data_IF_433166820421
#
_entry.id   IF_433166820421
#
_cell.length_a   1.000
_cell.length_b   1.000
_cell.length_c   1.000
_cell.angle_alpha   90.00
_cell.angle_beta   90.00
_cell.angle_gamma   90.00
#
_symmetry.space_group_name_H-M   'P 1'
#
loop_
_entity.id
_entity.type
_entity.pdbx_description
1 polymer ?
#
# COMPACT_ATOMS: atom_id res chain seq x y z
N UNK A 1 2.81 18.77 3.81
CA UNK A 1 2.35 18.79 2.64
C UNK A 1 3.17 18.83 1.85
N UNK A 2 3.40 18.79 0.45
CA UNK A 2 4.42 18.93 -0.63
C UNK A 2 5.86 19.65 -0.47
N UNK A 3 5.58 21.15 0.07
CA UNK A 3 6.48 21.92 0.30
C UNK A 3 6.99 22.01 1.74
N UNK A 4 6.84 20.43 2.91
CA UNK A 4 7.82 20.04 3.66
C UNK A 4 9.29 19.68 2.99
N UNK A 5 8.91 19.06 2.16
CA UNK A 5 10.59 18.77 1.31
C UNK A 5 10.96 18.64 -0.18
N UNK A 6 10.40 19.81 -0.70
CA UNK A 6 10.58 20.06 -2.13
C UNK A 6 9.86 21.51 -1.94
N UNK A 7 11.25 22.37 -2.36
CA UNK A 7 11.35 23.98 -2.60
C UNK A 7 10.30 24.25 -3.39
N UNK A 8 9.54 23.76 -4.79
CA UNK A 8 8.93 23.99 -5.31
C UNK A 8 8.07 22.56 -6.39
N UNK A 9 7.02 23.08 -6.76
CA UNK A 9 6.10 21.73 -7.02
C UNK A 9 5.42 22.00 -8.54
N UNK A 10 5.49 21.22 -9.30
CA UNK A 10 4.88 21.62 -10.61
C UNK A 10 3.51 20.35 -10.68
N UNK A 11 2.86 20.70 -11.39
CA UNK A 11 1.46 20.17 -11.97
C UNK A 11 0.91 20.28 -13.09
N UNK A 12 1.04 18.82 -14.05
CA UNK A 12 1.00 19.26 -15.57
C UNK A 12 -0.33 18.35 -15.72
N UNK A 13 -1.53 18.51 -15.98
CA UNK A 13 -2.71 17.92 -16.12
C UNK A 13 -3.53 18.29 -17.02
N UNK A 14 -4.31 16.86 -17.79
CA UNK A 14 -5.07 16.98 -18.85
C UNK A 14 -5.98 16.18 -18.40
N UNK A 15 -7.15 17.12 -18.58
CA UNK A 15 -8.54 16.39 -18.35
C UNK A 15 -8.94 15.22 -19.16
N UNK A 16 -9.63 14.62 -19.20
CA UNK A 16 -10.50 13.94 -19.97
C UNK A 16 -11.29 14.35 -21.31
N UNK A 17 -11.72 15.50 -20.98
CA UNK A 17 -12.22 16.83 -21.94
C UNK A 17 -11.13 17.32 -22.58
N UNK A 18 -12.11 17.30 -23.95
CA UNK A 18 -10.72 17.85 -25.34
C UNK A 18 -10.26 18.89 -25.04
N UNK A 19 -9.87 19.60 -24.19
CA UNK A 19 -9.14 20.66 -23.23
C UNK A 19 -7.59 20.95 -23.36
N UNK A 20 -6.90 21.93 -23.86
CA UNK A 20 -5.87 21.90 -23.14
C UNK A 20 -4.59 21.68 -21.93
N UNK A 21 -3.97 20.92 -21.27
CA UNK A 21 -3.52 20.69 -20.32
C UNK A 21 -2.99 22.03 -19.75
N UNK A 22 -3.45 21.77 -18.13
CA UNK A 22 -2.84 23.05 -17.38
C UNK A 22 -1.38 22.61 -17.11
N UNK A 23 -0.62 23.54 -16.79
CA UNK A 23 0.59 23.80 -15.95
C UNK A 23 0.34 24.57 -14.88
N UNK A 24 0.24 23.89 -13.59
CA UNK A 24 0.70 24.96 -12.31
C UNK A 24 2.00 24.46 -12.25
N UNK A 25 2.46 25.78 -11.27
CA UNK A 25 3.72 26.07 -10.82
C UNK A 25 3.47 26.72 -9.42
N UNK A 26 4.17 26.39 -8.29
CA UNK A 26 4.40 27.15 -6.95
C UNK A 26 5.75 27.09 -6.49
N UNK A 27 6.29 27.64 -5.65
CA UNK A 27 7.73 27.85 -5.06
C UNK A 27 7.05 27.65 -3.48
N UNK A 28 5.76 27.48 -2.50
CA UNK A 28 5.57 27.32 -1.28
C UNK A 28 4.99 28.86 -0.60
N UNK A 29 4.90 29.77 -1.48
CA UNK A 29 4.95 31.31 -1.17
C UNK A 29 3.37 31.27 -1.81
N UNK A 30 2.31 32.30 -1.03
CA UNK A 30 1.01 32.41 -1.77
C UNK A 30 0.83 32.51 -2.95
N UNK A 31 2.15 33.41 -4.06
CA UNK A 31 1.86 33.33 -5.76
C UNK A 31 2.33 31.65 -6.05
N UNK A 32 1.20 31.52 -7.17
CA UNK A 32 1.50 30.63 -8.19
C UNK A 32 1.59 31.19 -9.35
N UNK A 33 2.04 30.17 -10.54
CA UNK A 33 1.57 30.29 -11.89
C UNK A 33 0.61 29.73 -12.08
N UNK A 34 -0.19 29.71 -13.26
CA UNK A 34 -1.12 28.89 -14.29
C UNK A 34 -1.10 29.06 -15.67
N UNK A 35 -0.22 28.30 -16.53
CA UNK A 35 -0.43 28.61 -18.05
C UNK A 35 -0.55 27.10 -18.72
N UNK A 36 -0.49 27.24 -19.72
CA UNK A 36 -0.96 25.85 -20.74
C UNK A 36 0.59 24.66 -20.56
N UNK A 37 -0.16 23.51 -20.38
CA UNK A 37 0.89 22.52 -20.38
C UNK A 37 0.96 21.97 -22.00
N UNK A 38 2.02 20.89 -21.92
CA UNK A 38 2.29 20.37 -23.09
C UNK A 38 1.99 19.09 -23.41
N UNK A 39 0.89 18.26 -22.22
CA UNK A 39 0.62 17.20 -21.74
C UNK A 39 -0.53 16.87 -22.88
N UNK A 40 -0.43 15.26 -23.47
CA UNK A 40 -0.48 15.08 -24.76
C UNK A 40 -1.91 13.84 -23.81
N UNK A 41 -1.62 13.37 -23.25
CA UNK A 41 -2.36 12.30 -22.83
C UNK A 41 -2.99 12.28 -21.70
N UNK A 42 -4.50 12.22 -21.11
CA UNK A 42 -5.15 12.53 -20.36
C UNK A 42 -4.43 11.62 -18.92
N UNK A 43 -4.24 12.95 -17.61
CA UNK A 43 -4.10 12.00 -16.40
C UNK A 43 -3.11 13.26 -15.84
N UNK A 44 -2.62 13.25 -14.55
CA UNK A 44 -1.66 14.11 -14.09
C UNK A 44 -0.32 13.78 -13.39
N UNK A 45 0.92 14.62 -14.10
CA UNK A 45 1.88 14.75 -13.54
C UNK A 45 2.09 15.45 -12.75
N UNK A 46 3.22 14.88 -11.42
CA UNK A 46 3.26 16.17 -10.17
C UNK A 46 4.56 15.96 -9.92
N UNK A 47 5.66 17.05 -10.10
CA UNK A 47 7.19 16.75 -9.89
C UNK A 47 7.08 17.85 -8.85
N UNK A 48 8.30 17.38 -7.93
CA UNK A 48 8.75 17.92 -6.76
C UNK A 48 10.09 17.96 -6.94
N UNK A 49 10.48 19.41 -6.58
CA UNK A 49 11.87 20.37 -6.50
C UNK A 49 12.86 19.52 -5.13
N UNK A 50 12.79 18.47 -4.88
CA UNK A 50 13.38 18.12 -3.32
C UNK A 50 14.37 19.46 -3.21
N UNK A 51 14.15 19.96 -1.94
CA UNK A 51 15.29 20.62 -1.23
C UNK A 51 16.45 19.91 -1.00
N UNK A 52 17.61 20.89 -0.07
CA UNK A 52 18.78 20.31 0.00
C UNK A 52 18.95 19.32 1.53
N UNK A 53 17.87 19.45 1.88
CA UNK A 53 17.84 18.96 3.56
C UNK A 53 17.11 17.15 3.33
N UNK A 54 16.24 17.22 1.83
CA UNK A 54 15.12 16.23 2.22
C UNK A 54 15.59 15.17 1.32
N UNK A 55 17.59 15.38 0.57
CA UNK A 55 17.40 14.94 -0.58
C UNK A 55 17.27 13.19 -0.37
N UNK A 56 17.14 12.49 1.02
CA UNK A 56 17.34 10.99 1.19
C UNK A 56 15.59 10.78 -0.27
N UNK A 57 14.73 11.25 -0.22
CA UNK A 57 13.39 11.35 -0.98
C UNK A 57 14.00 11.55 -2.46
N UNK A 58 15.10 11.15 -3.07
CA UNK A 58 15.72 10.81 -4.25
C UNK A 58 16.17 9.73 -4.28
N UNK A 59 16.40 9.29 -3.55
CA UNK A 59 16.78 7.23 -3.23
C UNK A 59 15.59 6.00 -3.98
N UNK A 60 16.02 5.87 -4.59
CA UNK A 60 14.55 4.93 -4.82
C UNK A 60 14.08 3.94 -4.07
N UNK A 61 15.28 3.38 -2.77
CA UNK A 61 14.76 2.42 -1.67
C UNK A 61 14.10 3.28 -1.02
N UNK A 62 14.19 4.54 -0.86
CA UNK A 62 14.00 5.10 0.50
C UNK A 62 11.93 5.57 -0.42
N UNK A 63 11.66 5.96 -1.41
CA UNK A 63 10.65 5.64 -2.30
C UNK A 63 9.65 4.87 -2.21
N UNK A 64 10.21 3.76 -2.72
CA UNK A 64 10.15 2.05 -2.60
C UNK A 64 9.50 1.92 -1.16
N UNK A 65 10.44 1.87 0.26
CA UNK A 65 9.64 1.37 1.57
C UNK A 65 8.62 2.33 1.68
N UNK A 66 8.71 3.84 1.51
CA UNK A 66 7.76 4.43 1.94
C UNK A 66 6.25 4.00 0.93
N UNK A 67 6.43 3.71 -0.05
CA UNK A 67 5.36 3.18 -1.16
C UNK A 67 4.41 1.80 -0.18
N UNK A 68 5.40 0.69 -0.26
CA UNK A 68 5.09 -0.15 0.27
C UNK A 68 4.52 -0.22 1.98
N UNK A 69 5.17 0.99 2.75
CA UNK A 69 4.63 0.96 3.89
C UNK A 69 3.06 1.82 3.94
N UNK A 70 2.81 2.59 3.14
CA UNK A 70 1.58 3.35 3.40
C UNK A 70 0.46 2.70 2.17
N UNK A 71 1.12 2.21 1.16
CA UNK A 71 0.56 2.13 0.38
C UNK A 71 -0.02 0.67 -0.51
N UNK A 72 0.11 -0.68 0.54
CA UNK A 72 0.54 -1.91 0.63
C UNK A 72 -0.89 -2.35 -0.46
N UNK A 73 -1.89 -1.89 0.47
CA UNK A 73 -3.34 -2.34 -0.32
C UNK A 73 -3.79 -1.14 -0.97
N UNK A 74 -3.04 -0.51 -1.02
CA UNK A 74 -4.29 1.26 -1.76
C UNK A 74 -4.97 0.25 -3.39
N UNK A 75 -6.43 0.08 -3.24
CA UNK A 75 -7.23 -0.54 -4.31
C UNK A 75 -6.73 0.06 -5.96
N UNK A 76 -5.68 1.05 -5.89
CA UNK A 76 -5.39 0.95 -7.41
C UNK A 76 -3.20 0.91 -7.73
N UNK A 77 -3.64 0.20 -8.27
CA UNK A 77 -2.27 -0.39 -8.82
C UNK A 77 -1.27 0.85 -9.07
N UNK A 78 -0.07 0.64 -8.30
CA UNK A 78 1.38 2.02 -8.13
C UNK A 78 2.34 0.69 -8.75
N UNK A 79 2.58 1.52 -9.68
CA UNK A 79 3.73 1.22 -10.36
C UNK A 79 4.68 2.10 -10.21
N UNK A 80 5.81 1.07 -9.73
CA UNK A 80 7.34 1.78 -9.15
C UNK A 80 8.32 0.63 -10.28
N UNK A 81 8.88 1.34 -11.12
CA UNK A 81 10.40 0.72 -11.54
C UNK A 81 9.74 -0.52 -12.38
N UNK A 82 10.40 -1.38 -12.54
CA UNK A 82 10.61 -2.60 -13.20
C UNK A 82 10.92 -3.40 -12.53
N UNK A 83 10.72 -4.96 -13.13
CA UNK A 83 11.10 -6.43 -12.00
C UNK A 83 11.25 -6.93 -13.19
N UNK A 84 11.93 -8.12 -13.37
CA UNK A 84 12.43 -9.28 -13.75
C UNK A 84 11.16 -10.57 -13.24
N UNK A 85 10.97 -11.21 -14.93
CA UNK A 85 10.22 -12.20 -14.26
C UNK A 85 10.28 -13.05 -15.08
N UNK A 86 10.48 -14.86 -14.18
CA UNK A 86 11.08 -15.62 -15.16
C UNK A 86 9.08 -16.64 -15.64
N UNK A 87 9.29 -16.51 -16.87
CA UNK A 87 7.89 -17.50 -17.40
C UNK A 87 8.42 -18.85 -17.08
N UNK A 88 7.41 -19.52 -16.36
CA UNK A 88 7.39 -21.26 -16.80
C UNK A 88 7.68 -21.23 -18.16
N UNK A 89 8.64 -23.27 -18.31
CA UNK A 89 9.01 -23.81 -19.13
C UNK A 89 7.66 -24.12 -19.42
N UNK A 90 7.32 -23.80 -20.92
CA UNK A 90 6.08 -24.53 -21.80
C UNK A 90 6.28 -25.62 -21.38
N UNK A 91 4.93 -26.56 -21.48
CA UNK A 91 5.21 -27.82 -21.65
C UNK A 91 5.55 -28.74 -22.37
N UNK A 92 6.10 -27.92 -24.29
CA UNK A 92 7.02 -29.31 -24.92
C UNK A 92 8.79 -28.03 -25.11
N UNK A 93 9.08 -27.80 -23.54
CA UNK A 93 10.26 -27.54 -23.39
C UNK A 93 11.01 -28.49 -23.84
N UNK A 94 12.07 -27.96 -24.35
CA UNK A 94 13.56 -29.40 -24.60
C UNK A 94 13.94 -29.46 -23.83
N UNK A 95 14.65 -30.83 -23.06
CA UNK A 95 15.87 -30.56 -22.13
C UNK A 95 17.00 -29.84 -21.95
N UNK A 96 17.00 -29.25 -21.04
CA UNK A 96 17.71 -27.74 -21.08
C UNK A 96 17.81 -26.76 -21.35
N UNK A 97 16.83 -26.22 -21.73
CA UNK A 97 16.59 -24.89 -22.06
C UNK A 97 15.88 -24.57 -20.95
N UNK A 98 16.48 -22.97 -20.77
CA UNK A 98 16.40 -22.18 -19.82
C UNK A 98 15.19 -21.54 -19.73
N UNK A 99 14.17 -21.18 -19.14
CA UNK A 99 13.46 -20.12 -18.45
C UNK A 99 13.59 -19.22 -19.56
N UNK A 100 12.91 -18.09 -20.15
CA UNK A 100 12.90 -16.70 -20.39
C UNK A 100 12.47 -16.07 -19.46
N UNK A 101 13.34 -14.96 -19.38
CA UNK A 101 13.15 -14.02 -18.36
C UNK A 101 12.50 -12.46 -19.09
N UNK A 102 11.71 -12.27 -18.45
CA UNK A 102 10.78 -10.91 -19.09
C UNK A 102 11.02 -9.51 -18.16
N UNK A 103 11.35 -8.92 -18.60
CA UNK A 103 10.94 -7.46 -17.76
C UNK A 103 9.64 -6.79 -18.04
N UNK A 104 8.83 -6.64 -16.31
CA UNK A 104 7.46 -6.43 -16.57
C UNK A 104 7.48 -5.27 -15.77
N UNK A 105 6.14 -4.43 -15.45
CA UNK A 105 6.25 -3.00 -14.57
C UNK A 105 5.91 -4.11 -13.25
N UNK A 106 6.90 -3.45 -12.20
CA UNK A 106 6.41 -3.95 -10.83
C UNK A 106 5.58 -2.88 -10.49
N UNK A 107 4.43 -3.74 -10.18
CA UNK A 107 3.54 -2.84 -9.46
C UNK A 107 3.53 -3.53 -7.62
N UNK A 108 3.64 -2.67 -6.83
CA UNK A 108 4.34 -2.84 -5.47
C UNK A 108 3.37 -2.90 -4.86
N UNK A 109 1.91 -3.08 -4.77
CA UNK A 109 0.72 -2.77 -3.72
C UNK A 109 -0.47 -4.35 -4.51
N UNK A 110 -1.04 -4.67 -3.19
CA UNK A 110 -1.89 -5.86 -3.67
C UNK A 110 -3.20 -5.01 -4.03
N UNK A 111 -4.06 -5.12 -4.70
CA UNK A 111 -5.34 -4.18 -5.07
C UNK A 111 -6.97 -4.81 -4.77
N UNK A 112 -6.49 -6.31 -3.91
CA UNK A 112 -7.85 -7.18 -4.03
C UNK A 112 -6.97 -7.82 -2.67
N UNK A 113 -6.58 -7.63 -1.60
CA UNK A 113 -6.34 -8.09 -0.16
C UNK A 113 -7.22 -9.14 0.12
N UNK A 114 -6.88 -10.08 0.78
CA UNK A 114 -7.90 -11.31 0.81
C UNK A 114 -9.07 -10.41 2.21
N UNK A 115 -9.21 -9.59 2.97
CA UNK A 115 -9.98 -9.23 3.98
C UNK A 115 -11.12 -8.64 3.31
N UNK A 116 -11.45 -8.11 1.69
CA UNK A 116 -12.09 -7.29 1.15
C UNK A 116 -13.02 -8.23 0.31
N UNK A 117 -12.58 -9.80 0.58
CA UNK A 117 -13.49 -10.83 -0.57
C UNK A 117 -14.42 -11.58 0.59
N UNK A 118 -15.34 -12.18 0.22
CA UNK A 118 -15.95 -12.58 0.97
C UNK A 118 -15.53 -13.97 2.23
N UNK A 119 -15.67 -14.55 3.08
CA UNK A 119 -15.61 -15.32 3.96
C UNK A 119 -15.39 -16.53 3.35
N UNK A 120 -16.57 -16.59 2.68
CA UNK A 120 -17.09 -18.13 1.83
C UNK A 120 -16.16 -18.49 0.63
N UNK A 121 -15.47 -17.22 0.15
CA UNK A 121 -14.67 -17.42 -1.24
C UNK A 121 -13.20 -17.40 -0.22
N UNK A 122 -12.87 -17.81 0.39
CA UNK A 122 -11.49 -18.10 0.97
C UNK A 122 -11.53 -19.38 1.43
N UNK A 123 -10.49 -19.65 0.91
CA UNK A 123 -9.79 -21.41 1.82
C UNK A 123 -8.82 -21.20 2.80
N UNK A 124 -8.82 -21.66 3.80
CA UNK A 124 -7.85 -21.74 4.76
C UNK A 124 -6.04 -21.54 3.99
N UNK A 125 -5.68 -22.07 2.88
CA UNK A 125 -4.76 -21.90 2.32
C UNK A 125 -4.60 -19.90 1.85
N UNK A 126 -5.60 -19.49 1.70
CA UNK A 126 -5.77 -17.85 1.59
C UNK A 126 -5.16 -16.97 2.19
N UNK A 127 -6.14 -17.45 3.95
CA UNK A 127 -5.92 -16.93 5.34
C UNK A 127 -4.13 -17.02 5.35
N UNK A 128 -3.64 -18.41 4.97
CA UNK A 128 -2.39 -18.70 5.42
C UNK A 128 -1.14 -17.66 4.71
N UNK A 129 -1.77 -17.47 3.16
CA UNK A 129 -1.23 -16.98 2.17
C UNK A 129 -1.36 -15.11 2.45
N UNK A 130 -2.18 -14.98 2.79
CA UNK A 130 -2.30 -13.75 3.18
C UNK A 130 -1.53 -13.36 4.73
N UNK A 131 -1.39 -14.12 5.56
CA UNK A 131 -0.78 -13.83 6.83
C UNK A 131 0.41 -13.92 6.41
N UNK A 132 1.31 -14.62 5.98
CA UNK A 132 2.94 -14.61 4.95
C UNK A 132 2.83 -13.34 3.95
N UNK A 133 1.88 -12.53 3.96
CA UNK A 133 2.02 -11.58 2.96
C UNK A 133 2.01 -10.32 4.30
N UNK A 134 1.12 -10.63 4.88
CA UNK A 134 1.37 -9.32 6.35
C UNK A 134 3.13 -9.50 6.82
N UNK A 135 3.36 -10.93 7.03
CA UNK A 135 4.50 -10.91 8.44
C UNK A 135 5.42 -12.02 7.47
N UNK A 136 6.13 -11.58 6.04
CA UNK A 136 7.29 -12.10 5.93
C UNK A 136 8.23 -12.95 6.27
N UNK A 137 8.78 -12.37 7.95
CA UNK A 137 9.82 -12.82 8.14
C UNK A 137 9.31 -13.69 9.39
N UNK A 138 7.50 -14.44 9.47
CA UNK A 138 7.18 -15.20 9.99
C UNK A 138 7.34 -16.39 9.68
N UNK A 139 7.68 -17.71 10.02
CA UNK A 139 7.90 -18.97 9.32
C UNK A 139 6.89 -19.51 10.01
N UNK A 140 6.41 -19.65 11.71
CA UNK A 140 5.32 -20.22 12.12
C UNK A 140 4.10 -19.53 11.30
N UNK A 141 2.88 -20.69 11.19
CA UNK A 141 1.52 -20.65 10.95
C UNK A 141 0.75 -19.81 12.05
N UNK A 142 -0.41 -19.16 11.68
CA UNK A 142 -1.04 -18.86 12.56
C UNK A 142 -2.20 -19.78 13.68
N UNK A 143 -2.14 -19.65 14.66
CA UNK A 143 -3.46 -21.15 15.35
C UNK A 143 -4.71 -20.90 14.53
N UNK A 144 -5.70 -19.60 14.30
CA UNK A 144 -6.32 -19.50 14.17
C UNK A 144 -6.51 -17.92 13.33
N UNK A 145 -7.55 -17.82 12.84
CA UNK A 145 -7.81 -16.40 12.43
C UNK A 145 -9.32 -15.89 12.33
N UNK A 146 -9.45 -15.13 12.36
CA UNK A 146 -11.00 -14.09 12.79
C UNK A 146 -11.45 -13.39 11.60
N UNK A 147 -12.11 -13.82 10.60
CA UNK A 147 -12.74 -12.62 9.34
C UNK A 147 -13.81 -11.83 9.91
N UNK A 148 -13.24 -10.75 9.63
CA UNK A 148 -14.12 -9.52 10.07
C UNK A 148 -15.25 -9.04 8.74
N UNK A 149 -16.74 -9.30 8.51
CA UNK A 149 -17.34 -8.77 8.01
C UNK A 149 -18.73 -8.06 8.32
N UNK A 150 -18.16 -6.95 8.77
CA UNK A 150 -19.88 -6.31 9.88
C UNK A 150 -19.79 -5.23 9.37
N UNK A 151 -21.30 -4.82 8.85
CA UNK A 151 -22.18 -3.92 8.56
C UNK A 151 -22.63 -3.19 9.35
N UNK A 152 -22.87 -3.42 10.50
CA UNK A 152 -23.35 -2.97 11.73
C UNK A 152 -23.25 -2.96 13.29
N UNK A 153 -23.20 -1.97 14.37
CA UNK A 153 -23.30 -0.41 13.97
C UNK A 153 -22.48 0.17 13.15
N UNK A 154 -20.80 -0.30 12.49
CA UNK A 154 -20.05 0.08 11.80
C UNK A 154 -19.41 -1.14 10.80
N UNK A 155 -18.88 -0.55 9.48
CA UNK A 155 -18.51 -0.99 8.28
C UNK A 155 -17.03 -1.52 8.93
N UNK A 156 -16.55 -2.40 9.47
CA UNK A 156 -15.56 -3.34 9.69
C UNK A 156 -15.18 -4.54 8.88
N UNK A 157 -14.53 -4.29 8.34
CA UNK A 157 -13.51 -5.60 7.84
C UNK A 157 -12.16 -5.31 8.12
N UNK A 158 -11.60 -7.03 8.10
CA UNK A 158 -10.90 -7.63 8.55
C UNK A 158 -10.30 -9.12 8.60
N UNK A 159 -8.66 -8.97 8.81
CA UNK A 159 -8.46 -10.57 9.33
C UNK A 159 -7.78 -10.35 10.41
N UNK A 160 -8.23 -10.45 11.46
CA UNK A 160 -7.23 -10.74 12.50
C UNK A 160 -6.92 -12.32 12.81
N UNK A 161 -5.67 -12.45 12.88
CA UNK A 161 -4.63 -13.89 13.58
C UNK A 161 -4.42 -13.81 14.98
N UNK A 162 -4.44 -15.07 15.44
CA UNK A 162 -3.90 -15.47 16.99
C UNK A 162 -2.39 -16.12 16.67
N UNK A 163 -1.59 -15.47 16.96
CA UNK A 163 -0.20 -16.28 16.71
C UNK A 163 -0.17 -17.25 17.78
N UNK A 164 0.98 -18.10 16.80
CA UNK A 164 1.23 -19.11 18.06
C UNK A 164 2.52 -18.67 18.93
N UNK A 165 2.61 -18.54 20.21
CA UNK A 165 3.21 -17.81 20.80
C UNK A 165 4.36 -19.05 20.71
N UNK A 166 5.50 -18.70 20.60
CA UNK A 166 7.38 -18.33 20.84
C UNK A 166 7.55 -18.07 21.75
N UNK A 167 8.42 -18.80 22.93
CA UNK A 167 9.43 -17.92 23.86
C UNK A 167 10.02 -16.90 23.76
N UNK A 168 10.65 -16.63 22.20
CA UNK A 168 11.13 -15.52 21.82
C UNK A 168 9.99 -14.23 20.96
N UNK A 169 8.76 -14.34 21.24
CA UNK A 169 8.07 -13.23 20.48
C UNK A 169 8.07 -11.80 21.16
N UNK A 170 9.11 -11.27 20.63
CA UNK A 170 8.29 -9.77 20.70
C UNK A 170 7.08 -9.27 20.43
N UNK A 171 6.37 -9.42 21.73
CA UNK A 171 4.86 -9.38 21.19
C UNK A 171 4.73 -7.73 20.83
N UNK A 172 5.66 -7.04 20.91
CA UNK A 172 5.63 -5.47 20.62
C UNK A 172 5.62 -5.08 19.19
N UNK A 173 6.32 -6.08 18.71
CA UNK A 173 6.33 -5.45 16.89
C UNK A 173 5.09 -5.75 15.86
N UNK A 174 4.36 -6.71 16.38
CA UNK A 174 3.38 -7.25 15.09
C UNK A 174 2.07 -7.00 15.69
N UNK A 175 1.60 -5.65 15.66
CA UNK A 175 0.52 -5.25 16.19
C UNK A 175 -0.84 -5.45 14.93
N UNK A 176 -1.94 -4.89 14.93
CA UNK A 176 -3.03 -4.84 14.26
C UNK A 176 -2.88 -3.57 13.19
N UNK A 177 -3.20 -3.74 12.48
CA UNK A 177 -2.64 -2.88 11.42
C UNK A 177 -4.40 -2.16 11.13
N UNK A 178 -4.57 -0.97 10.97
CA UNK A 178 -5.58 -0.09 10.89
C UNK A 178 -5.65 0.74 9.35
N UNK A 179 -6.62 -0.21 8.84
CA UNK A 179 -6.82 0.67 7.46
C UNK A 179 -8.02 1.98 7.32
N UNK A 180 -8.19 2.42 6.18
CA UNK A 180 -9.77 2.94 6.25
C UNK A 180 -9.42 2.83 4.41
N UNK A 181 -10.38 2.29 4.15
CA UNK A 181 -10.62 2.08 2.57
C UNK A 181 -9.30 1.37 2.10
N UNK A 182 -8.80 0.64 2.48
CA UNK A 182 -7.55 -0.24 1.94
C UNK A 182 -5.85 1.13 2.10
N UNK A 183 -6.54 2.26 2.82
CA UNK A 183 -5.18 3.05 2.84
C UNK A 183 -4.81 2.87 4.38
N UNK A 184 -3.65 2.58 4.62
CA UNK A 184 -2.77 2.49 5.59
C UNK A 184 -2.99 3.53 6.67
N UNK A 185 -3.55 3.54 7.63
CA UNK A 185 -3.82 4.92 9.04
C UNK A 185 -2.70 4.74 9.55
N UNK A 186 -2.97 3.40 10.69
CA UNK A 186 -1.65 3.52 11.85
C UNK A 186 -1.77 2.14 12.19
N UNK A 187 -0.24 1.53 13.02
CA UNK A 187 -0.18 0.56 13.75
C UNK A 187 -0.69 0.33 15.03
N UNK A 188 -0.86 1.78 15.67
CA UNK A 188 -0.40 2.36 17.22
C UNK A 188 -2.31 2.05 17.23
N UNK A 189 -3.17 1.07 17.83
CA UNK A 189 -4.46 0.70 18.07
C UNK A 189 -4.76 1.09 19.73
N UNK A 190 -4.11 1.68 20.67
CA UNK A 190 -4.42 2.01 21.50
C UNK A 190 -5.63 3.00 21.81
N UNK A 191 -6.69 2.21 22.69
CA UNK A 191 -8.20 2.69 22.55
C UNK A 191 -9.09 2.91 21.19
N UNK A 192 -8.68 1.89 20.30
CA UNK A 192 -9.14 1.89 19.36
C UNK A 192 -9.79 0.26 19.58
N UNK A 193 -9.12 -0.50 19.79
CA UNK A 193 -9.35 -1.97 19.88
C UNK A 193 -9.12 -2.11 21.33
N UNK A 194 -9.83 -2.93 21.90
CA UNK A 194 -9.77 -3.49 23.65
C UNK A 194 -9.02 -4.15 23.49
N UNK A 195 -8.56 -3.76 25.16
CA UNK A 195 -6.87 -4.49 25.46
C UNK A 195 -6.94 -5.61 25.18
N UNK A 196 -7.70 -6.94 25.48
CA UNK A 196 -7.83 -8.68 24.88
C UNK A 196 -7.72 -8.79 23.55
N UNK A 197 -7.56 -7.85 22.91
CA UNK A 197 -7.36 -7.78 21.56
C UNK A 197 -5.80 -7.74 21.18
N UNK A 198 -4.96 -7.38 22.05
CA UNK A 198 -3.55 -6.62 22.16
C UNK A 198 -2.71 -8.09 21.38
N UNK A 199 -2.87 -9.15 21.63
CA UNK A 199 -2.37 -10.34 21.85
C UNK A 199 -2.66 -10.93 19.55
N UNK A 200 -3.59 -10.63 19.43
CA UNK A 200 -4.11 -10.46 18.23
C UNK A 200 -3.42 -9.55 16.86
N UNK A 201 -3.10 -10.41 15.91
CA UNK A 201 -2.30 -9.62 14.27
C UNK A 201 -3.15 -9.59 13.67
N UNK A 202 -2.94 -8.81 12.71
CA UNK A 202 -3.88 -8.69 11.08
C UNK A 202 -4.04 -7.43 10.65
N UNK A 203 -5.12 -7.20 10.21
CA UNK A 203 -6.14 -5.64 9.43
C UNK A 203 -7.51 -5.60 9.97
N UNK A 204 -7.47 -4.48 10.20
CA UNK A 204 -8.51 -3.92 10.68
C UNK A 204 -8.68 -2.74 9.44
N UNK A 205 -9.95 -2.84 8.74
CA UNK A 205 -10.27 -1.95 7.55
C UNK A 205 -11.74 -1.27 8.09
N UNK A 206 -12.06 0.38 8.21
CA UNK A 206 -13.19 0.83 8.51
C UNK A 206 -13.25 2.04 8.02
N UNK A 207 -14.19 2.90 7.01
CA UNK A 207 -14.43 3.93 6.50
C UNK A 207 -15.46 4.80 8.05
N UNK A 208 -15.20 4.33 9.13
CA UNK A 208 -16.60 4.64 10.55
C UNK A 208 -15.53 5.16 11.58
N UNK A 209 -14.05 4.81 11.34
CA UNK A 209 -13.49 4.69 12.59
C UNK A 209 -13.33 6.20 12.64
N UNK A 210 -13.28 7.33 13.31
CA UNK A 210 -12.89 8.36 13.55
C UNK A 210 -11.56 8.96 13.63
N UNK A 211 -11.37 8.90 12.70
CA UNK A 211 -9.45 9.43 12.92
C UNK A 211 -8.81 10.97 13.27
N UNK A 212 -8.87 10.69 13.98
CA UNK A 212 -7.95 11.93 14.96
C UNK A 212 -6.61 12.16 14.08
N UNK A 213 -7.09 12.83 13.20
CA UNK A 213 -5.91 12.96 12.03
C UNK A 213 -5.26 14.59 13.54
N UNK A 214 -4.26 14.15 14.12
CA UNK A 214 -3.78 15.20 14.78
C UNK A 214 -2.86 16.02 13.39
N UNK A 215 -2.93 16.87 12.96
CA UNK A 215 -2.09 18.17 11.89
C UNK A 215 -1.38 18.59 12.66
#
# INVERSE_FOLDING_TARGET
SAFMVAKKVEIISKSYKNKPAAHWTCDGSPNYTLDKGDKKDRGTEIILHIDKDSKEFLEDSKISDLLVKYNKFMPIPIKFGTKEETLPLEKDAKEGEKPKTITVDNIINNTNPAWTKQPKDLKDEDYKGFYRELYPMQFEEPLFNIHLNVDYPFNLTGILYFPKLSNDVNIQKDKIQLYQNQVFVTDNVEGIVPEFLTLLRGVIDSPDIPLNVSR
#
